data_IF_536947227558
#
_entry.id   IF_536947227558
#
_cell.length_a   1.000
_cell.length_b   1.000
_cell.length_c   1.000
_cell.angle_alpha   90.00
_cell.angle_beta   90.00
_cell.angle_gamma   90.00
#
_symmetry.space_group_name_H-M   'P 1'
#
loop_
_entity.id
_entity.type
_entity.pdbx_description
1 polymer ?
#
# COMPACT_ATOMS: atom_id res chain seq x y z
N UNK A 1 26.58 14.46 -5.55
CA UNK A 1 25.83 14.08 -6.37
C UNK A 1 24.85 13.12 -5.17
N UNK A 2 23.97 13.18 -4.54
CA UNK A 2 23.67 12.80 -2.73
C UNK A 2 22.76 10.93 -3.61
N UNK A 3 23.13 10.17 -2.93
CA UNK A 3 23.07 8.96 -3.33
C UNK A 3 21.01 8.68 -2.93
N UNK A 4 20.34 8.67 -3.72
CA UNK A 4 19.28 8.20 -2.95
C UNK A 4 18.82 6.86 -2.04
N UNK A 5 18.23 6.83 -0.31
CA UNK A 5 18.08 6.11 -0.08
C UNK A 5 16.82 5.42 -0.65
N UNK A 6 16.81 4.47 -1.44
CA UNK A 6 15.34 3.57 -2.18
C UNK A 6 15.59 2.56 -1.15
N UNK A 7 14.63 1.73 -1.19
CA UNK A 7 13.98 0.70 -0.54
C UNK A 7 14.53 -0.64 -1.34
N UNK A 8 14.74 -1.75 -0.45
CA UNK A 8 14.77 -3.25 -1.59
C UNK A 8 13.90 -4.06 -1.11
N UNK A 9 13.48 -4.84 -2.04
CA UNK A 9 12.57 -6.35 -1.41
C UNK A 9 12.83 -6.76 -0.24
N UNK A 10 14.05 -6.95 0.71
CA UNK A 10 14.06 -7.48 2.18
C UNK A 10 13.72 -6.19 2.99
N UNK A 11 12.97 -4.97 2.61
CA UNK A 11 12.75 -4.32 3.69
C UNK A 11 11.52 -3.90 3.94
N UNK A 12 10.58 -4.63 2.85
CA UNK A 12 9.50 -5.40 3.14
C UNK A 12 8.79 -6.65 3.58
N UNK A 13 7.67 -6.84 4.06
CA UNK A 13 7.52 -7.97 5.25
C UNK A 13 6.27 -9.10 3.82
N UNK A 14 5.59 -8.45 3.20
CA UNK A 14 5.27 -9.09 2.44
C UNK A 14 4.59 -8.57 0.96
N UNK A 15 3.65 -8.75 0.25
CA UNK A 15 3.77 -8.32 -1.69
C UNK A 15 2.81 -8.73 -2.22
N UNK A 16 2.20 -8.05 -2.90
CA UNK A 16 1.21 -7.77 -3.90
C UNK A 16 1.38 -7.71 -5.21
N UNK A 17 0.85 -8.23 -6.02
CA UNK A 17 1.39 -8.49 -7.56
C UNK A 17 0.19 -7.34 -7.98
N UNK A 18 0.19 -6.28 -8.95
CA UNK A 18 -0.08 -5.67 -9.49
C UNK A 18 0.13 -5.14 -10.83
N UNK A 19 -1.20 -5.06 -12.13
CA UNK A 19 -1.05 -4.97 -13.09
C UNK A 19 -1.14 -3.37 -13.90
N UNK A 20 -0.34 -2.85 -14.17
CA UNK A 20 -0.45 -1.75 -15.48
C UNK A 20 -1.52 -1.93 -16.70
N UNK A 21 -1.63 -1.05 -16.59
CA UNK A 21 -2.83 -0.27 -17.94
C UNK A 21 -1.69 0.76 -18.96
N UNK A 22 -2.44 0.13 -20.20
CA UNK A 22 -2.10 1.58 -20.99
C UNK A 22 -2.37 2.59 -21.10
N UNK A 23 -3.55 3.24 -20.11
CA UNK A 23 -4.20 3.49 -19.75
C UNK A 23 -3.09 5.10 -18.49
N UNK A 24 -2.74 3.79 -17.79
CA UNK A 24 -1.50 4.68 -16.96
C UNK A 24 -0.40 5.25 -17.34
N UNK A 25 -0.10 5.46 -18.54
CA UNK A 25 0.66 6.08 -19.07
C UNK A 25 0.48 7.10 -19.44
N UNK A 26 1.07 8.51 -19.52
CA UNK A 26 1.20 9.74 -19.73
C UNK A 26 1.43 9.77 -21.19
N UNK A 27 1.41 11.26 -21.43
CA UNK A 27 1.77 11.90 -22.85
C UNK A 27 3.65 11.67 -23.04
N UNK A 28 4.13 11.48 -21.98
CA UNK A 28 5.58 11.31 -21.69
C UNK A 28 5.72 9.47 -21.68
N UNK A 29 5.42 8.74 -22.07
CA UNK A 29 5.19 7.30 -22.05
C UNK A 29 5.59 6.84 -21.04
N UNK A 30 5.48 7.31 -19.91
CA UNK A 30 5.29 6.62 -18.51
C UNK A 30 4.48 6.82 -17.12
N UNK A 31 4.14 6.15 -16.56
CA UNK A 31 3.62 6.27 -15.84
C UNK A 31 2.96 7.25 -15.27
N UNK A 32 1.54 7.81 -15.05
CA UNK A 32 1.58 9.41 -14.45
C UNK A 32 1.31 9.24 -12.61
N UNK A 33 1.92 10.39 -12.12
CA UNK A 33 1.89 10.17 -10.97
C UNK A 33 1.14 9.92 -9.89
N UNK A 34 -0.15 10.23 -10.31
CA UNK A 34 -1.38 9.64 -9.62
C UNK A 34 -1.67 8.47 -9.74
N UNK A 35 -1.09 7.50 -10.46
CA UNK A 35 -1.63 6.24 -10.78
C UNK A 35 -0.83 5.49 -9.58
N UNK A 36 0.45 5.79 -8.49
CA UNK A 36 1.04 5.04 -8.19
C UNK A 36 -0.32 5.05 -6.80
N UNK A 37 -0.67 6.15 -6.89
CA UNK A 37 -1.92 5.78 -5.04
C UNK A 37 -3.08 4.89 -5.40
N UNK A 38 -2.82 4.86 -6.46
CA UNK A 38 -3.84 3.97 -6.64
C UNK A 38 -3.85 2.37 -6.73
N UNK A 39 -2.54 2.33 -7.26
CA UNK A 39 -1.71 0.71 -6.48
C UNK A 39 -1.63 0.80 -5.47
N UNK A 40 -1.27 2.04 -4.78
CA UNK A 40 -1.30 1.29 -2.99
C UNK A 40 -2.39 1.06 -2.56
N UNK A 41 -3.43 2.09 -3.19
CA UNK A 41 -5.03 1.34 -2.61
C UNK A 41 -5.16 -0.15 -3.17
N UNK A 42 -5.08 -0.06 -4.43
CA UNK A 42 -5.07 -1.76 -4.76
C UNK A 42 -4.44 -2.91 -3.49
N UNK A 43 -3.37 -2.40 -3.81
CA UNK A 43 -2.39 -3.67 -3.07
C UNK A 43 -2.54 -3.61 -1.57
N UNK A 44 -3.09 -2.33 -0.90
CA UNK A 44 -3.55 -2.67 0.46
C UNK A 44 -5.03 -3.20 0.81
N UNK A 45 -5.66 -2.67 -0.25
CA UNK A 45 -7.40 -3.51 -0.23
C UNK A 45 -7.39 -4.84 -0.87
N UNK A 46 -6.21 -4.88 -1.77
CA UNK A 46 -6.18 -6.56 -2.13
C UNK A 46 -5.76 -7.95 -0.74
N UNK A 47 -4.51 -6.86 -0.59
CA UNK A 47 -3.87 -7.41 0.69
C UNK A 47 -5.25 -7.90 1.60
N UNK A 48 -5.91 -6.99 2.09
CA UNK A 48 -6.60 -7.50 3.06
C UNK A 48 -8.05 -8.72 2.19
N UNK A 49 -8.51 -8.13 1.26
CA UNK A 49 -9.69 -9.27 1.38
C UNK A 49 -9.04 -10.77 0.54
N UNK A 50 -7.79 -10.69 0.55
CA UNK A 50 -6.91 -12.30 0.08
C UNK A 50 -6.85 -13.15 1.24
N UNK A 51 -6.32 -11.90 2.62
CA UNK A 51 -6.54 -12.80 4.21
C UNK A 51 -8.09 -12.94 4.48
N UNK A 52 -9.07 -12.05 3.38
CA UNK A 52 -10.54 -12.73 4.25
C UNK A 52 -10.51 -11.72 5.46
N UNK A 53 -10.03 -10.20 5.55
CA UNK A 53 -9.81 -9.71 6.82
C UNK A 53 -10.96 -8.25 5.98
N UNK A 54 -11.27 -8.37 5.23
CA UNK A 54 -12.00 -6.92 4.71
C UNK A 54 -13.06 -7.79 3.60
N UNK A 55 -14.37 -7.62 3.61
CA UNK A 55 -15.40 -7.44 3.00
C UNK A 55 -15.93 -5.74 2.37
N UNK A 56 -15.64 -5.33 1.33
CA UNK A 56 -16.57 -4.28 0.97
C UNK A 56 -18.04 -3.67 1.51
N UNK A 57 -18.57 -4.46 1.58
CA UNK A 57 -19.77 -4.88 1.32
C UNK A 57 -20.16 -4.88 3.04
N UNK A 58 -19.63 -5.83 3.72
CA UNK A 58 -20.54 -6.31 5.31
C UNK A 58 -19.87 -6.10 6.51
N UNK A 59 -18.28 -5.76 6.39
CA UNK A 59 -17.32 -5.66 7.17
C UNK A 59 -18.12 -4.59 8.04
N UNK A 60 -17.82 -4.75 9.61
CA UNK A 60 -18.43 -3.62 10.24
C UNK A 60 -18.06 -2.16 10.79
N UNK A 61 -16.56 -2.27 10.31
CA UNK A 61 -15.65 -1.39 10.26
C UNK A 61 -14.94 -1.65 9.51
N UNK A 62 -14.57 -0.12 9.00
CA UNK A 62 -13.76 0.08 7.49
C UNK A 62 -12.37 1.04 7.87
N UNK A 63 -11.80 0.85 7.08
CA UNK A 63 -10.62 1.85 7.34
C UNK A 63 -10.22 3.24 5.90
N UNK A 64 -10.56 3.89 6.76
CA UNK A 64 -10.62 5.49 5.99
C UNK A 64 -9.14 6.04 5.84
N UNK A 65 -8.63 6.53 4.43
CA UNK A 65 -7.52 6.70 3.93
C UNK A 65 -7.55 8.42 5.05
N UNK A 66 -6.79 8.45 6.04
CA UNK A 66 -6.63 10.05 6.34
C UNK A 66 -5.09 10.89 5.54
N UNK A 67 -3.96 10.06 5.24
CA UNK A 67 -2.85 10.75 4.60
C UNK A 67 -2.46 9.35 3.89
N UNK A 68 -1.97 10.08 3.11
CA UNK A 68 -0.93 9.52 2.08
C UNK A 68 -0.14 10.55 1.45
N UNK A 69 0.91 9.73 1.28
CA UNK A 69 2.25 10.45 0.48
C UNK A 69 3.20 9.33 -0.24
N UNK A 70 4.07 9.85 -1.59
CA UNK A 70 5.09 9.07 -1.76
C UNK A 70 5.99 9.77 -2.71
N UNK A 71 7.21 9.13 -2.81
CA UNK A 71 8.38 9.23 -3.36
C UNK A 71 8.75 8.75 -4.35
N UNK A 72 8.88 8.95 -5.63
CA UNK A 72 9.46 8.61 -6.98
C UNK A 72 10.89 8.87 -6.92
N UNK A 73 11.53 7.54 -7.57
CA UNK A 73 12.72 7.40 -7.77
C UNK A 73 13.17 7.06 -9.14
N UNK A 74 12.26 6.34 -9.45
CA UNK A 74 12.61 5.72 -10.99
C UNK A 74 10.89 5.55 -11.78
N UNK A 75 11.18 5.76 -13.28
CA UNK A 75 9.83 5.85 -14.16
C UNK A 75 9.53 3.99 -13.99
N UNK A 76 8.14 3.93 -13.94
CA UNK A 76 7.56 2.57 -14.40
C UNK A 76 6.21 3.09 -15.74
N UNK A 77 6.20 2.18 -16.09
CA UNK A 77 5.71 2.01 -17.49
C UNK A 77 4.53 1.05 -18.08
N UNK A 78 3.41 1.16 -18.31
CA UNK A 78 3.01 -0.63 -19.30
C UNK A 78 3.78 -0.94 -20.27
N UNK A 79 4.03 -1.76 -20.37
CA UNK A 79 3.43 -3.37 -19.63
C UNK A 79 4.64 -3.73 -19.02
N UNK A 80 5.51 -2.50 -17.77
CA UNK A 80 5.68 -3.52 -16.40
C UNK A 80 4.81 -4.18 -15.99
N UNK A 81 5.13 -5.02 -15.67
CA UNK A 81 5.27 -5.90 -14.18
C UNK A 81 5.41 -5.32 -12.63
N UNK A 82 4.33 -5.02 -12.13
CA UNK A 82 4.65 -4.31 -10.53
C UNK A 82 3.92 -4.84 -9.59
N UNK A 83 5.24 -4.81 -8.49
CA UNK A 83 5.05 -5.81 -7.03
C UNK A 83 4.73 -5.08 -6.06
N UNK A 84 4.27 -4.49 -5.03
CA UNK A 84 4.18 -3.72 -3.94
C UNK A 84 4.89 -4.83 -2.92
N UNK A 85 5.73 -3.48 -2.24
CA UNK A 85 6.13 -4.56 -1.34
C UNK A 85 5.32 -3.89 0.03
N UNK A 86 4.69 -4.56 1.13
CA UNK A 86 3.81 -4.10 2.52
C UNK A 86 5.01 -4.02 3.69
N UNK A 87 4.69 -3.07 4.50
CA UNK A 87 5.09 -3.32 5.84
C UNK A 87 4.33 -2.51 6.95
N UNK A 88 3.97 -2.67 7.61
CA UNK A 88 3.19 -1.61 9.08
C UNK A 88 4.51 -0.49 9.79
N UNK A 89 4.73 0.63 9.97
CA UNK A 89 5.50 1.17 10.26
C UNK A 89 4.93 1.11 12.09
N UNK A 90 3.29 1.85 12.00
CA UNK A 90 2.62 1.86 13.31
C UNK A 90 1.38 1.72 13.44
N UNK A 91 1.18 0.61 14.70
CA UNK A 91 -0.20 0.14 14.79
C UNK A 91 -1.06 0.39 16.00
N UNK A 92 -1.66 1.87 15.77
CA UNK A 92 -2.26 2.20 17.28
C UNK A 92 -3.57 1.48 17.48
N UNK A 93 -4.34 2.17 18.24
CA UNK A 93 -5.92 1.56 18.32
C UNK A 93 -6.64 1.13 17.45
N UNK A 94 -6.77 3.04 17.07
CA UNK A 94 -7.98 2.70 15.49
C UNK A 94 -7.47 3.15 14.59
N UNK A 95 -5.90 3.59 14.54
CA UNK A 95 -5.29 3.61 13.24
C UNK A 95 -3.94 2.98 12.51
N UNK A 96 -3.66 3.03 11.39
CA UNK A 96 -2.56 1.84 10.81
C UNK A 96 -1.88 2.43 9.88
N UNK A 97 -0.54 3.01 9.67
CA UNK A 97 0.22 3.28 9.27
C UNK A 97 1.14 2.19 8.07
N UNK A 98 0.85 2.22 6.87
CA UNK A 98 1.40 1.46 6.26
C UNK A 98 2.59 2.19 5.47
N UNK A 99 3.75 1.30 4.75
CA UNK A 99 5.05 1.92 4.33
C UNK A 99 4.51 0.90 2.87
N UNK A 100 4.54 1.06 1.97
CA UNK A 100 4.60 0.30 0.69
C UNK A 100 5.49 0.84 -0.31
N UNK A 101 5.56 -0.06 -1.04
CA UNK A 101 6.69 0.16 -2.30
C UNK A 101 6.91 -0.45 -3.48
N UNK A 102 7.01 0.27 -4.62
CA UNK A 102 6.24 -0.40 -6.19
C UNK A 102 7.86 -0.92 -6.55
N UNK A 103 7.72 -2.03 -7.21
CA UNK A 103 8.87 -2.52 -7.65
C UNK A 103 8.40 -3.15 -9.24
N UNK A 104 9.06 -2.52 -9.77
CA UNK A 104 9.36 -3.00 -11.38
C UNK A 104 10.01 -4.09 -11.76
N UNK A 105 8.98 -5.16 -12.74
CA UNK A 105 9.91 -6.48 -12.99
C UNK A 105 10.50 -6.96 -12.37
N UNK A 106 11.98 -7.36 -12.17
CA UNK A 106 12.78 -8.15 -11.23
C UNK A 106 13.56 -7.25 -10.81
N UNK A 107 13.71 -5.42 -10.71
CA UNK A 107 14.28 -5.25 -10.07
C UNK A 107 14.39 -4.97 -8.73
N UNK A 108 15.24 -4.75 -7.79
CA UNK A 108 15.35 -4.56 -6.42
C UNK A 108 15.08 -3.63 -5.39
N UNK A 109 15.10 -3.02 -6.11
CA UNK A 109 15.55 -1.49 -5.55
C UNK A 109 14.14 -0.75 -5.78
N UNK A 110 13.51 0.06 -4.75
CA UNK A 110 11.94 0.53 -5.19
C UNK A 110 11.77 1.49 -6.14
N UNK A 111 11.05 1.43 -7.15
CA UNK A 111 10.64 2.50 -8.33
C UNK A 111 10.16 3.56 -7.61
N UNK A 112 9.12 3.55 -6.44
CA UNK A 112 8.44 4.49 -5.72
C UNK A 112 8.20 3.91 -4.28
N UNK A 113 8.14 4.56 -3.18
CA UNK A 113 7.93 4.56 -1.85
C UNK A 113 6.24 5.48 -1.65
N UNK A 114 5.75 4.46 -0.96
CA UNK A 114 4.10 5.08 -0.14
C UNK A 114 4.08 5.32 0.86
N UNK A 115 3.21 6.24 1.48
CA UNK A 115 2.56 6.02 2.74
C UNK A 115 1.49 6.03 3.05
N UNK A 116 0.72 5.20 3.59
CA UNK A 116 -0.81 5.32 3.34
C UNK A 116 -1.30 5.38 5.51
N UNK A 117 -1.99 5.93 5.61
CA UNK A 117 -2.49 6.02 6.75
C UNK A 117 -3.86 6.00 7.02
N UNK A 118 -4.43 4.86 7.28
CA UNK A 118 -6.16 4.44 7.67
C UNK A 118 -6.40 4.46 8.84
N UNK A 119 -7.69 5.39 9.51
CA UNK A 119 -8.19 5.33 10.70
C UNK A 119 -9.58 4.24 10.62
N UNK A 120 -9.56 3.55 11.08
CA UNK A 120 -10.38 2.31 11.29
C UNK A 120 -12.02 3.23 12.19
N UNK A 121 -13.26 3.01 11.52
CA UNK A 121 -14.53 3.59 11.87
C UNK A 121 -15.74 2.85 12.06
N UNK A 122 -16.16 2.82 12.69
CA UNK A 122 -17.60 1.90 12.76
C UNK A 122 -18.28 2.30 11.19
N UNK A 123 -19.08 1.31 10.57
CA UNK A 123 -19.13 1.60 9.37
C UNK A 123 -20.49 3.01 9.39
N UNK A 124 -21.35 2.49 9.99
CA UNK A 124 -22.49 3.59 10.13
C UNK A 124 -22.22 4.54 10.65
N UNK A 125 -21.74 4.66 11.95
CA UNK A 125 -22.20 5.59 12.95
C UNK A 125 -20.39 6.76 12.24
N UNK A 126 -19.49 5.79 11.83
CA UNK A 126 -18.55 6.75 11.42
C UNK A 126 -17.63 7.30 12.34
N UNK A 127 -17.90 6.83 13.32
CA UNK A 127 -16.44 6.78 14.50
C UNK A 127 -15.44 6.11 14.85
N UNK A 128 -14.22 6.53 15.49
CA UNK A 128 -13.36 5.33 15.50
C UNK A 128 -13.66 4.04 16.01
N UNK A 129 -13.13 3.07 15.64
CA UNK A 129 -13.20 1.71 16.27
C UNK A 129 -11.75 1.26 16.22
N UNK A 130 -11.81 -0.06 17.34
CA UNK A 130 -10.67 -0.06 17.27
C UNK A 130 -9.91 -1.61 16.62
N UNK A 131 -8.68 -1.61 16.50
CA UNK A 131 -8.47 -2.78 15.09
C UNK A 131 -8.44 -3.66 16.67
N UNK A 132 -8.95 -4.99 15.63
CA UNK A 132 -8.69 -6.04 16.59
C UNK A 132 -9.03 -7.70 15.88
N UNK A 133 -8.69 -8.22 16.84
CA UNK A 133 -8.64 -9.83 16.76
C UNK A 133 -7.76 -10.28 15.07
N UNK A 134 -8.28 -11.10 14.32
CA UNK A 134 -7.56 -11.60 13.05
C UNK A 134 -6.95 -10.33 12.65
N UNK A 135 -7.64 -9.48 12.34
CA UNK A 135 -6.57 -8.10 11.13
C UNK A 135 -5.77 -7.41 12.15
N UNK A 136 -6.10 -7.41 13.67
CA UNK A 136 -5.09 -6.57 14.42
C UNK A 136 -3.71 -7.38 13.79
N UNK A 137 -3.93 -8.91 14.20
CA UNK A 137 -2.99 -9.71 14.19
C UNK A 137 -2.25 -9.97 13.07
N UNK A 138 -2.65 -9.79 11.66
CA UNK A 138 -2.32 -10.07 10.30
C UNK A 138 -1.67 -8.45 10.15
N UNK A 139 -1.95 -7.68 10.63
CA UNK A 139 -1.10 -6.02 10.46
C UNK A 139 0.23 -6.36 11.75
N UNK A 140 0.03 -6.60 12.95
CA UNK A 140 0.80 -7.23 13.81
C UNK A 140 2.20 -7.86 12.66
N UNK A 141 1.83 -9.09 12.23
CA UNK A 141 2.61 -9.37 11.05
C UNK A 141 3.29 -8.78 10.30
N UNK A 142 2.74 -7.92 10.20
CA UNK A 142 3.12 -6.53 9.41
C UNK A 142 4.85 -6.38 9.10
N UNK A 143 4.46 -5.75 10.89
CA UNK A 143 5.80 -4.62 11.20
C UNK A 143 7.05 -5.82 11.34
N UNK A 144 7.94 -4.98 10.73
CA UNK A 144 9.01 -4.95 10.71
C UNK A 144 10.29 -4.97 11.97
N UNK A 145 10.51 -5.46 12.47
CA UNK A 145 10.67 -5.47 14.32
C UNK A 145 12.35 -5.45 14.29
#
# INVERSE_FOLDING_TARGET
MSKQNRGTRADYVDFYPLQTRWNDNDVYGHMNNVVHYALFDTAVNGWLMDRELLDPQTSKTIGLVVETGCKYYAEMRFPDQITAGLRVAHLGTSSISYELALFRNDEDEASAEGRFVHVYVDRDSRRPAPIEGARRDAFQALMKG
#
